data_IF_184258656085
#
_entry.id   IF_184258656085
#
_cell.length_a   1.000
_cell.length_b   1.000
_cell.length_c   1.000
_cell.angle_alpha   90.00
_cell.angle_beta   90.00
_cell.angle_gamma   90.00
#
_symmetry.space_group_name_H-M   'P 1'
#
loop_
_entity.id
_entity.type
_entity.pdbx_description
1 polymer ?
2 water ?
#
# COMPACT_ATOMS: atom_id res chain seq x y z
N UNK A 8 1.38 -7.87 11.43
CA UNK A 8 2.33 -8.70 12.29
C UNK A 8 3.76 -8.15 12.51
N UNK A 9 4.20 -7.20 11.69
CA UNK A 9 5.49 -6.54 11.96
C UNK A 9 5.33 -5.22 12.72
N UNK A 10 4.11 -5.01 13.18
CA UNK A 10 3.67 -3.71 13.60
C UNK A 10 3.85 -3.51 15.08
N UNK A 11 4.56 -4.42 15.77
CA UNK A 11 4.93 -4.27 17.17
C UNK A 11 6.42 -4.60 17.30
N UNK A 12 7.17 -3.82 18.08
CA UNK A 12 8.57 -4.13 18.35
C UNK A 12 9.01 -3.69 19.75
N UNK A 13 10.06 -4.33 20.25
CA UNK A 13 10.68 -4.01 21.56
C UNK A 13 12.11 -3.56 21.41
N UNK A 14 12.49 -2.53 22.17
CA UNK A 14 13.88 -2.08 22.14
C UNK A 14 14.79 -3.22 22.68
N UNK A 15 16.06 -3.20 22.26
CA UNK A 15 16.94 -4.30 22.69
C UNK A 15 17.16 -4.39 24.22
N UNK A 16 17.01 -3.28 24.97
CA UNK A 16 17.06 -3.32 26.43
C UNK A 16 15.72 -3.57 27.13
N UNK A 17 14.68 -3.76 26.32
CA UNK A 17 13.36 -4.11 26.85
C UNK A 17 12.60 -2.98 27.53
N UNK A 18 13.11 -1.75 27.48
CA UNK A 18 12.48 -0.67 28.24
C UNK A 18 11.41 0.08 27.43
N UNK A 19 11.48 0.01 26.09
CA UNK A 19 10.58 0.74 25.20
C UNK A 19 9.88 -0.27 24.27
N UNK A 20 8.59 -0.04 24.03
CA UNK A 20 7.76 -0.82 23.12
C UNK A 20 7.20 0.12 22.04
N UNK A 21 7.24 -0.29 20.78
CA UNK A 21 6.62 0.47 19.66
C UNK A 21 5.47 -0.31 19.06
N UNK A 22 4.38 0.37 18.76
CA UNK A 22 3.21 -0.28 18.14
C UNK A 22 2.55 0.63 17.10
N UNK A 23 2.25 0.08 15.94
CA UNK A 23 1.48 0.80 14.91
C UNK A 23 0.02 0.91 15.34
N UNK A 24 -0.55 2.10 15.21
CA UNK A 24 -1.93 2.37 15.59
C UNK A 24 -2.78 2.51 14.31
N UNK A 25 -4.08 2.22 14.37
CA UNK A 25 -4.91 2.34 13.17
C UNK A 25 -5.01 3.74 12.61
N UNK A 26 -4.68 4.75 13.40
CA UNK A 26 -4.79 6.11 12.88
C UNK A 26 -3.52 6.54 12.13
N UNK A 27 -2.70 5.57 11.69
CA UNK A 27 -1.49 5.80 10.90
C UNK A 27 -0.35 6.44 11.71
N UNK A 28 -0.41 6.33 13.04
CA UNK A 28 0.67 6.78 13.91
C UNK A 28 1.39 5.57 14.50
N UNK A 29 2.59 5.82 15.03
CA UNK A 29 3.35 4.83 15.81
C UNK A 29 3.40 5.32 17.24
N UNK A 30 3.06 4.45 18.19
CA UNK A 30 3.06 4.80 19.60
C UNK A 30 4.32 4.20 20.24
N UNK A 31 4.97 4.99 21.09
CA UNK A 31 6.11 4.48 21.90
C UNK A 31 5.71 4.50 23.38
N UNK A 32 5.91 3.38 24.07
CA UNK A 32 5.54 3.23 25.48
C UNK A 32 6.74 2.78 26.29
N UNK A 33 6.71 3.06 27.59
CA UNK A 33 7.67 2.43 28.52
C UNK A 33 7.07 1.12 29.05
N UNK A 34 7.93 0.24 29.53
CA UNK A 34 7.43 -1.03 30.04
C UNK A 34 6.53 -0.92 31.26
N UNK A 35 6.48 0.26 31.88
CA UNK A 35 5.52 0.54 32.96
C UNK A 35 4.13 0.95 32.48
N UNK A 36 3.91 0.90 31.17
CA UNK A 36 2.58 1.15 30.61
C UNK A 36 2.29 2.58 30.18
N UNK A 37 3.23 3.50 30.41
CA UNK A 37 3.04 4.90 30.05
C UNK A 37 3.39 5.22 28.60
N UNK A 38 2.54 6.03 27.96
CA UNK A 38 2.76 6.46 26.61
C UNK A 38 3.80 7.59 26.56
N UNK A 39 4.89 7.40 25.80
CA UNK A 39 5.99 8.36 25.72
C UNK A 39 5.86 9.31 24.54
N UNK A 40 5.55 8.76 23.37
CA UNK A 40 5.47 9.55 22.12
C UNK A 40 4.43 9.00 21.16
N UNK A 41 3.95 9.88 20.28
CA UNK A 41 3.09 9.50 19.15
C UNK A 41 3.79 10.07 17.91
N UNK A 42 4.19 9.18 17.01
CA UNK A 42 4.91 9.56 15.81
C UNK A 42 3.91 9.73 14.66
N UNK A 43 3.71 10.97 14.24
CA UNK A 43 2.72 11.34 13.23
C UNK A 43 3.39 11.79 11.94
N UNK A 44 2.96 11.25 10.81
CA UNK A 44 3.49 11.65 9.52
C UNK A 44 3.17 10.77 8.32
N UNK A 45 2.99 9.46 8.54
CA UNK A 45 2.63 8.55 7.44
C UNK A 45 1.21 8.86 6.92
N UNK A 46 1.01 8.67 5.62
CA UNK A 46 -0.27 8.99 4.99
C UNK A 46 -1.14 7.75 4.71
N UNK A 47 -0.62 6.57 5.03
CA UNK A 47 -1.34 5.29 4.95
C UNK A 47 -0.96 4.37 6.12
N UNK A 48 -1.60 3.20 6.21
CA UNK A 48 -1.35 2.19 7.26
C UNK A 48 0.14 1.94 7.49
N UNK A 49 0.53 1.81 8.74
CA UNK A 49 1.90 1.49 9.10
C UNK A 49 1.93 -0.01 9.39
N UNK A 50 2.75 -0.76 8.66
CA UNK A 50 2.80 -2.22 8.81
C UNK A 50 4.03 -2.78 9.53
N UNK A 51 5.08 -1.98 9.67
CA UNK A 51 6.30 -2.45 10.32
C UNK A 51 7.00 -1.38 11.14
N UNK A 52 7.51 -1.81 12.29
CA UNK A 52 8.31 -0.94 13.16
C UNK A 52 9.56 -1.73 13.58
N UNK A 53 10.66 -1.02 13.76
CA UNK A 53 11.94 -1.63 14.17
C UNK A 53 12.77 -0.63 14.94
N UNK A 54 13.59 -1.13 15.88
CA UNK A 54 14.54 -0.31 16.61
C UNK A 54 15.97 -0.53 16.14
N UNK A 55 16.76 0.56 16.19
CA UNK A 55 18.21 0.50 15.98
C UNK A 55 18.91 -0.23 17.15
N UNK A 56 20.18 -0.63 16.99
CA UNK A 56 20.84 -1.44 18.05
C UNK A 56 20.91 -0.84 19.48
N UNK A 57 20.94 0.48 19.58
CA UNK A 57 20.93 1.17 20.88
C UNK A 57 19.53 1.66 21.30
N UNK A 58 18.54 1.39 20.46
CA UNK A 58 17.16 1.77 20.76
C UNK A 58 16.82 3.24 20.54
N UNK A 59 17.77 4.06 20.07
CA UNK A 59 17.55 5.51 19.97
C UNK A 59 16.88 5.93 18.68
N UNK A 60 16.92 5.08 17.66
CA UNK A 60 16.23 5.37 16.39
C UNK A 60 15.18 4.31 16.13
N UNK A 61 14.04 4.76 15.61
CA UNK A 61 12.92 3.91 15.27
C UNK A 61 12.70 4.03 13.78
N UNK A 62 12.49 2.91 13.09
CA UNK A 62 12.06 2.92 11.71
C UNK A 62 10.60 2.44 11.58
N UNK A 63 9.83 3.12 10.75
CA UNK A 63 8.45 2.75 10.49
C UNK A 63 8.25 2.60 8.97
N UNK A 64 7.59 1.51 8.57
CA UNK A 64 7.37 1.22 7.15
C UNK A 64 5.88 1.20 6.90
N UNK A 65 5.46 1.89 5.86
CA UNK A 65 4.04 2.15 5.62
C UNK A 65 3.61 1.81 4.20
N UNK A 66 2.30 1.59 4.02
CA UNK A 66 1.73 1.44 2.68
C UNK A 66 1.80 2.71 1.79
N UNK A 67 2.20 3.85 2.37
CA UNK A 67 2.52 5.06 1.59
C UNK A 67 3.85 4.93 0.83
N UNK A 68 4.51 3.78 0.97
CA UNK A 68 5.70 3.38 0.22
C UNK A 68 6.96 4.07 0.75
N UNK A 69 6.89 4.60 1.98
CA UNK A 69 8.06 5.20 2.58
C UNK A 69 8.47 4.42 3.83
N UNK A 70 9.71 4.63 4.24
CA UNK A 70 10.23 4.21 5.54
C UNK A 70 10.69 5.49 6.24
N UNK A 71 10.15 5.78 7.42
CA UNK A 71 10.54 6.97 8.15
C UNK A 71 11.45 6.57 9.32
N UNK A 72 12.43 7.40 9.59
CA UNK A 72 13.36 7.25 10.71
C UNK A 72 13.12 8.37 11.70
N UNK A 73 12.97 7.99 12.98
CA UNK A 73 12.65 8.90 14.05
C UNK A 73 13.61 8.73 15.22
N UNK A 74 13.92 9.81 15.92
CA UNK A 74 14.58 9.67 17.22
C UNK A 74 13.55 9.30 18.28
N UNK A 75 13.99 8.61 19.33
CA UNK A 75 13.05 8.20 20.37
C UNK A 75 12.43 9.36 21.13
N UNK A 76 12.98 10.57 21.00
CA UNK A 76 12.36 11.79 21.51
C UNK A 76 11.21 12.34 20.66
N UNK A 77 10.87 11.63 19.58
CA UNK A 77 9.73 11.98 18.71
C UNK A 77 10.03 12.76 17.42
N UNK A 78 11.27 13.22 17.25
CA UNK A 78 11.67 14.01 16.06
C UNK A 78 11.85 13.14 14.80
N UNK A 79 11.23 13.55 13.69
CA UNK A 79 11.45 12.89 12.40
C UNK A 79 12.84 13.23 11.89
N UNK A 80 13.61 12.22 11.51
CA UNK A 80 14.98 12.38 10.98
C UNK A 80 15.06 12.31 9.45
N UNK A 81 14.41 11.30 8.87
CA UNK A 81 14.52 11.03 7.43
C UNK A 81 13.25 10.35 6.93
N UNK A 82 12.93 10.58 5.65
CA UNK A 82 11.92 9.81 4.93
C UNK A 82 12.60 9.12 3.75
N UNK A 83 12.69 7.78 3.80
CA UNK A 83 13.38 7.00 2.75
C UNK A 83 12.37 6.54 1.72
N UNK A 84 12.75 6.74 0.46
CA UNK A 84 11.90 6.35 -0.66
C UNK A 84 12.69 5.45 -1.61
N UNK A 85 11.97 4.52 -2.23
CA UNK A 85 12.57 3.50 -3.06
C UNK A 85 12.90 3.97 -4.46
N UNK B 8 13.63 -12.70 10.94
CA UNK B 8 13.01 -11.97 9.78
C UNK B 8 11.92 -10.99 10.25
N UNK B 9 11.97 -9.78 9.72
CA UNK B 9 10.97 -8.76 10.02
C UNK B 9 10.74 -8.09 8.64
N UNK B 10 9.72 -7.27 8.34
CA UNK B 10 9.66 -6.61 7.00
C UNK B 10 10.55 -5.40 6.84
N UNK B 11 11.12 -4.98 7.96
CA UNK B 11 12.02 -3.82 8.02
C UNK B 11 13.06 -4.07 9.13
N UNK B 12 14.32 -3.76 8.88
CA UNK B 12 15.40 -4.01 9.87
C UNK B 12 16.55 -3.02 9.74
N UNK B 13 17.23 -2.78 10.88
CA UNK B 13 18.52 -2.08 10.92
C UNK B 13 19.65 -3.10 10.89
N UNK B 14 20.73 -2.77 10.16
CA UNK B 14 22.00 -3.52 10.26
C UNK B 14 22.56 -3.50 11.70
N UNK B 15 23.44 -4.46 12.06
CA UNK B 15 23.97 -4.49 13.43
C UNK B 15 24.79 -3.25 13.80
N UNK B 16 25.33 -2.53 12.83
CA UNK B 16 26.02 -1.23 13.14
C UNK B 16 25.11 0.00 13.05
N UNK B 17 23.83 -0.22 12.78
CA UNK B 17 22.84 0.86 12.70
C UNK B 17 22.90 1.79 11.51
N UNK B 18 23.81 1.53 10.57
CA UNK B 18 24.07 2.49 9.48
C UNK B 18 23.29 2.18 8.20
N UNK B 19 22.79 0.95 8.06
CA UNK B 19 22.01 0.51 6.90
C UNK B 19 20.61 0.08 7.36
N UNK B 20 19.60 0.40 6.56
CA UNK B 20 18.21 0.01 6.80
C UNK B 20 17.79 -0.86 5.60
N UNK B 21 17.19 -2.01 5.88
CA UNK B 21 16.61 -2.89 4.81
C UNK B 21 15.09 -2.90 4.92
N UNK B 22 14.39 -2.85 3.79
CA UNK B 22 12.94 -3.04 3.83
C UNK B 22 12.43 -3.82 2.63
N UNK B 23 11.38 -4.60 2.85
CA UNK B 23 10.67 -5.22 1.73
C UNK B 23 9.87 -4.15 0.98
N UNK B 24 10.03 -4.10 -0.34
CA UNK B 24 9.32 -3.13 -1.16
C UNK B 24 8.15 -3.83 -1.87
N UNK B 25 7.09 -3.09 -2.18
CA UNK B 25 5.91 -3.67 -2.85
C UNK B 25 6.12 -4.18 -4.30
N UNK B 26 7.27 -3.90 -4.90
CA UNK B 26 7.59 -4.35 -6.27
C UNK B 26 8.48 -5.61 -6.36
N UNK B 27 8.42 -6.46 -5.34
CA UNK B 27 9.14 -7.75 -5.27
C UNK B 27 10.65 -7.58 -5.11
N UNK B 28 11.07 -6.44 -4.60
CA UNK B 28 12.50 -6.19 -4.30
C UNK B 28 12.74 -5.90 -2.82
N UNK B 29 14.01 -5.93 -2.43
CA UNK B 29 14.44 -5.42 -1.13
C UNK B 29 15.27 -4.18 -1.37
N UNK B 30 14.99 -3.11 -0.62
CA UNK B 30 15.77 -1.89 -0.70
C UNK B 30 16.71 -1.78 0.49
N UNK B 31 17.93 -1.33 0.23
CA UNK B 31 18.92 -1.04 1.28
C UNK B 31 19.25 0.47 1.22
N UNK B 32 19.11 1.19 2.34
CA UNK B 32 19.44 2.62 2.42
C UNK B 32 20.51 2.87 3.49
N UNK B 33 21.24 3.97 3.36
CA UNK B 33 22.03 4.49 4.48
C UNK B 33 21.13 5.33 5.40
N UNK B 34 21.48 5.42 6.69
CA UNK B 34 20.68 6.23 7.62
C UNK B 34 20.54 7.70 7.23
N UNK B 35 21.41 8.20 6.33
CA UNK B 35 21.29 9.57 5.80
C UNK B 35 20.32 9.76 4.62
N UNK B 36 19.63 8.68 4.24
CA UNK B 36 18.62 8.71 3.19
C UNK B 36 19.02 8.20 1.81
N UNK B 37 20.31 8.00 1.57
CA UNK B 37 20.78 7.54 0.26
C UNK B 37 20.39 6.06 0.00
N UNK B 38 19.78 5.78 -1.16
CA UNK B 38 19.49 4.39 -1.54
C UNK B 38 20.79 3.73 -2.01
N UNK B 39 21.17 2.60 -1.40
CA UNK B 39 22.42 1.90 -1.70
C UNK B 39 22.27 0.76 -2.73
N UNK B 40 21.24 -0.07 -2.54
CA UNK B 40 21.01 -1.23 -3.39
C UNK B 40 19.51 -1.53 -3.53
N UNK B 41 19.16 -2.15 -4.65
CA UNK B 41 17.87 -2.75 -4.90
C UNK B 41 18.14 -4.21 -5.23
N UNK B 42 17.67 -5.13 -4.38
CA UNK B 42 17.89 -6.55 -4.55
C UNK B 42 16.73 -7.15 -5.34
N UNK B 43 17.01 -7.52 -6.59
CA UNK B 43 16.02 -7.99 -7.55
C UNK B 43 16.25 -9.48 -7.85
N UNK B 44 15.19 -10.26 -7.87
CA UNK B 44 15.29 -11.70 -8.15
C UNK B 44 14.10 -12.54 -7.75
N UNK B 45 13.40 -12.17 -6.66
CA UNK B 45 12.21 -12.89 -6.23
C UNK B 45 11.10 -12.75 -7.29
N UNK B 46 10.29 -13.80 -7.45
CA UNK B 46 9.25 -13.80 -8.47
C UNK B 46 7.85 -13.49 -7.92
N UNK B 47 7.76 -13.28 -6.59
CA UNK B 47 6.54 -12.86 -5.91
C UNK B 47 6.87 -11.87 -4.78
N UNK B 48 5.84 -11.34 -4.13
CA UNK B 48 5.99 -10.39 -3.02
C UNK B 48 7.05 -10.81 -1.99
N UNK B 49 7.85 -9.84 -1.53
CA UNK B 49 8.85 -10.10 -0.50
C UNK B 49 8.29 -9.59 0.81
N UNK B 50 8.27 -10.42 1.84
CA UNK B 50 7.66 -10.05 3.12
C UNK B 50 8.61 -9.93 4.30
N UNK B 51 9.82 -10.48 4.19
CA UNK B 51 10.77 -10.49 5.32
C UNK B 51 12.20 -10.27 4.91
N UNK B 52 12.95 -9.57 5.79
CA UNK B 52 14.38 -9.33 5.61
C UNK B 52 15.13 -9.50 6.94
N UNK B 53 16.40 -9.91 6.87
CA UNK B 53 17.24 -10.07 8.06
C UNK B 53 18.70 -9.87 7.71
N UNK B 54 19.46 -9.32 8.65
CA UNK B 54 20.92 -9.23 8.51
C UNK B 54 21.59 -10.36 9.29
N UNK B 55 22.70 -10.84 8.74
CA UNK B 55 23.59 -11.73 9.48
C UNK B 55 24.26 -10.98 10.66
N UNK B 56 24.83 -11.70 11.64
CA UNK B 56 25.40 -11.06 12.82
C UNK B 56 26.55 -10.06 12.57
N UNK B 57 27.29 -10.26 11.48
CA UNK B 57 28.37 -9.34 11.08
C UNK B 57 27.90 -8.24 10.11
N UNK B 58 26.63 -8.32 9.70
CA UNK B 58 26.04 -7.32 8.82
C UNK B 58 26.44 -7.42 7.35
N UNK B 59 27.22 -8.45 6.97
CA UNK B 59 27.69 -8.57 5.58
C UNK B 59 26.75 -9.32 4.63
N UNK B 60 25.85 -10.14 5.18
CA UNK B 60 24.88 -10.91 4.38
C UNK B 60 23.45 -10.52 4.77
N UNK B 61 22.58 -10.44 3.78
CA UNK B 61 21.18 -10.09 3.93
C UNK B 61 20.35 -11.31 3.48
N UNK B 62 19.36 -11.70 4.27
CA UNK B 62 18.40 -12.74 3.84
C UNK B 62 17.05 -12.12 3.54
N UNK B 63 16.37 -12.65 2.51
CA UNK B 63 15.02 -12.20 2.15
C UNK B 63 14.09 -13.41 1.97
N UNK B 64 12.85 -13.26 2.41
CA UNK B 64 11.85 -14.33 2.32
C UNK B 64 10.66 -13.84 1.53
N UNK B 65 10.15 -14.69 0.64
CA UNK B 65 9.14 -14.27 -0.33
C UNK B 65 7.99 -15.26 -0.45
N UNK B 66 6.87 -14.79 -0.98
CA UNK B 66 5.74 -15.67 -1.36
C UNK B 66 6.04 -16.65 -2.50
N UNK B 67 7.18 -16.47 -3.19
CA UNK B 67 7.69 -17.49 -4.12
C UNK B 67 8.23 -18.76 -3.43
N UNK B 68 8.19 -18.77 -2.09
CA UNK B 68 8.56 -19.92 -1.25
C UNK B 68 10.07 -20.18 -1.24
N UNK B 69 10.86 -19.15 -1.53
CA UNK B 69 12.31 -19.24 -1.40
C UNK B 69 12.80 -18.24 -0.34
N UNK B 70 14.01 -18.52 0.15
CA UNK B 70 14.79 -17.58 0.93
C UNK B 70 16.07 -17.32 0.12
N UNK B 71 16.38 -16.06 -0.14
CA UNK B 71 17.59 -15.70 -0.87
C UNK B 71 18.60 -15.03 0.06
N UNK B 72 19.88 -15.34 -0.16
CA UNK B 72 20.99 -14.75 0.58
C UNK B 72 21.82 -13.87 -0.35
N UNK B 73 22.09 -12.65 0.10
CA UNK B 73 22.76 -11.64 -0.69
C UNK B 73 23.95 -11.02 0.08
N UNK B 74 24.99 -10.61 -0.62
CA UNK B 74 26.00 -9.74 0.00
C UNK B 74 25.50 -8.30 0.02
N UNK B 75 25.95 -7.50 0.97
CA UNK B 75 25.47 -6.09 1.07
C UNK B 75 25.87 -5.23 -0.14
N UNK B 76 26.80 -5.73 -0.97
CA UNK B 76 27.13 -5.08 -2.25
C UNK B 76 26.12 -5.38 -3.38
N UNK B 77 25.05 -6.11 -3.07
CA UNK B 77 23.97 -6.40 -4.03
C UNK B 77 23.99 -7.75 -4.73
N UNK B 78 25.06 -8.52 -4.60
CA UNK B 78 25.21 -9.80 -5.30
C UNK B 78 24.42 -10.94 -4.66
N UNK B 79 23.68 -11.69 -5.47
CA UNK B 79 22.97 -12.88 -4.97
C UNK B 79 23.97 -14.01 -4.73
N UNK B 80 23.93 -14.59 -3.53
CA UNK B 80 24.81 -15.69 -3.12
C UNK B 80 24.18 -17.08 -3.19
N UNK B 81 22.94 -17.22 -2.71
CA UNK B 81 22.25 -18.51 -2.62
C UNK B 81 20.74 -18.34 -2.72
N UNK B 82 20.07 -19.36 -3.24
CA UNK B 82 18.60 -19.46 -3.20
C UNK B 82 18.22 -20.79 -2.51
N UNK B 83 17.59 -20.68 -1.35
CA UNK B 83 17.19 -21.85 -0.56
C UNK B 83 15.73 -22.17 -0.95
N UNK B 84 15.45 -23.30 -1.60
CA UNK B 84 14.10 -23.57 -2.10
C UNK B 84 13.30 -24.54 -1.23
N UNK C 8 -8.42 10.84 -0.23
CA UNK C 8 -9.43 11.67 -1.02
C UNK C 8 -10.39 10.91 -1.96
N UNK C 9 -10.09 9.66 -2.28
CA UNK C 9 -11.07 8.85 -3.04
C UNK C 9 -11.92 7.95 -2.13
N UNK C 10 -11.80 8.20 -0.83
CA UNK C 10 -12.25 7.27 0.16
C UNK C 10 -13.66 7.57 0.62
N UNK C 11 -14.38 8.47 -0.08
CA UNK C 11 -15.77 8.77 0.18
C UNK C 11 -16.49 8.79 -1.16
N UNK C 12 -17.67 8.20 -1.24
CA UNK C 12 -18.49 8.28 -2.46
C UNK C 12 -19.99 8.30 -2.17
N UNK C 13 -20.74 8.83 -3.13
CA UNK C 13 -22.21 8.89 -3.07
C UNK C 13 -22.87 8.10 -4.18
N UNK C 14 -23.95 7.38 -3.87
CA UNK C 14 -24.67 6.67 -4.90
C UNK C 14 -25.25 7.68 -5.92
N UNK C 15 -25.48 7.22 -7.14
CA UNK C 15 -26.02 8.16 -8.16
C UNK C 15 -27.41 8.76 -7.82
N UNK C 16 -28.23 8.08 -7.02
CA UNK C 16 -29.51 8.64 -6.55
C UNK C 16 -29.41 9.45 -5.25
N UNK C 17 -28.19 9.57 -4.71
CA UNK C 17 -27.94 10.38 -3.50
C UNK C 17 -28.42 9.79 -2.18
N UNK C 18 -28.91 8.56 -2.17
CA UNK C 18 -29.53 8.01 -0.96
C UNK C 18 -28.51 7.26 -0.07
N UNK C 19 -27.38 6.81 -0.63
CA UNK C 19 -26.38 6.01 0.09
C UNK C 19 -25.03 6.70 -0.01
N UNK C 20 -24.29 6.67 1.09
CA UNK C 20 -22.94 7.23 1.21
C UNK C 20 -21.99 6.13 1.63
N UNK C 21 -20.85 6.02 0.97
CA UNK C 21 -19.78 5.08 1.37
C UNK C 21 -18.57 5.82 1.88
N UNK C 22 -17.97 5.35 2.96
CA UNK C 22 -16.74 5.96 3.49
C UNK C 22 -15.74 4.91 4.00
N UNK C 23 -14.47 5.05 3.64
CA UNK C 23 -13.39 4.21 4.18
C UNK C 23 -13.08 4.62 5.60
N UNK C 24 -12.94 3.64 6.50
CA UNK C 24 -12.61 3.89 7.91
C UNK C 24 -11.17 3.51 8.18
N UNK C 25 -10.57 4.10 9.21
CA UNK C 25 -9.20 3.74 9.54
C UNK C 25 -8.99 2.28 9.96
N UNK C 26 -10.05 1.57 10.32
CA UNK C 26 -9.85 0.18 10.69
C UNK C 26 -9.92 -0.75 9.47
N UNK C 27 -9.72 -0.22 8.25
CA UNK C 27 -9.66 -0.99 6.99
C UNK C 27 -11.02 -1.56 6.58
N UNK C 28 -12.11 -1.00 7.11
CA UNK C 28 -13.48 -1.35 6.66
C UNK C 28 -14.04 -0.21 5.82
N UNK C 29 -15.12 -0.51 5.09
CA UNK C 29 -15.92 0.50 4.37
C UNK C 29 -17.29 0.55 5.03
N UNK C 30 -17.75 1.74 5.36
CA UNK C 30 -19.07 1.92 5.96
C UNK C 30 -20.06 2.42 4.91
N UNK C 31 -21.27 1.86 4.92
CA UNK C 31 -22.35 2.36 4.06
C UNK C 31 -23.46 2.94 4.94
N UNK C 32 -23.88 4.17 4.63
CA UNK C 32 -24.91 4.86 5.39
C UNK C 32 -26.06 5.32 4.48
N UNK C 33 -27.24 5.50 5.05
CA UNK C 33 -28.31 6.21 4.39
C UNK C 33 -28.21 7.71 4.66
N UNK C 34 -28.76 8.53 3.79
CA UNK C 34 -28.68 9.99 4.01
C UNK C 34 -29.37 10.47 5.28
N UNK C 35 -30.20 9.62 5.91
CA UNK C 35 -30.80 9.94 7.21
C UNK C 35 -29.92 9.58 8.42
N UNK C 36 -28.69 9.16 8.16
CA UNK C 36 -27.74 8.87 9.22
C UNK C 36 -27.61 7.42 9.68
N UNK C 37 -28.48 6.53 9.20
CA UNK C 37 -28.43 5.12 9.62
C UNK C 37 -27.23 4.41 9.01
N UNK C 38 -26.45 3.70 9.85
CA UNK C 38 -25.37 2.86 9.34
C UNK C 38 -26.02 1.58 8.81
N UNK C 39 -25.83 1.29 7.53
CA UNK C 39 -26.45 0.14 6.86
C UNK C 39 -25.59 -1.11 6.89
N UNK C 40 -24.31 -0.95 6.55
CA UNK C 40 -23.37 -2.06 6.47
C UNK C 40 -21.94 -1.65 6.81
N UNK C 41 -21.15 -2.63 7.25
CA UNK C 41 -19.72 -2.51 7.46
C UNK C 41 -19.10 -3.60 6.62
N UNK C 42 -18.34 -3.21 5.60
CA UNK C 42 -17.70 -4.15 4.69
C UNK C 42 -16.29 -4.47 5.18
N UNK C 43 -16.08 -5.71 5.65
CA UNK C 43 -14.83 -6.15 6.27
C UNK C 43 -14.12 -7.19 5.40
N UNK C 44 -12.82 -7.00 5.19
CA UNK C 44 -12.03 -7.95 4.40
C UNK C 44 -10.65 -7.49 3.92
N UNK C 45 -10.48 -6.20 3.68
CA UNK C 45 -9.19 -5.70 3.22
C UNK C 45 -8.15 -5.83 4.34
N UNK C 46 -6.89 -6.07 3.98
CA UNK C 46 -5.82 -6.27 4.97
C UNK C 46 -4.90 -5.04 5.12
N UNK C 47 -5.18 -3.98 4.33
CA UNK C 47 -4.49 -2.69 4.43
C UNK C 47 -5.46 -1.53 4.22
N UNK C 48 -4.97 -0.29 4.35
CA UNK C 48 -5.77 0.93 4.16
C UNK C 48 -6.62 0.87 2.89
N UNK C 49 -7.86 1.35 2.99
CA UNK C 49 -8.74 1.44 1.85
C UNK C 49 -8.66 2.88 1.39
N UNK C 50 -8.25 3.12 0.15
CA UNK C 50 -8.06 4.49 -0.36
C UNK C 50 -9.13 4.96 -1.33
N UNK C 51 -9.91 4.04 -1.89
CA UNK C 51 -10.95 4.41 -2.85
C UNK C 51 -12.20 3.58 -2.77
N UNK C 52 -13.34 4.26 -2.95
CA UNK C 52 -14.64 3.59 -3.01
C UNK C 52 -15.39 4.16 -4.23
N UNK C 53 -16.22 3.32 -4.85
CA UNK C 53 -17.05 3.74 -5.99
C UNK C 53 -18.33 2.94 -6.04
N UNK C 54 -19.40 3.56 -6.57
CA UNK C 54 -20.66 2.87 -6.81
C UNK C 54 -20.89 2.58 -8.29
N UNK C 55 -21.54 1.44 -8.56
CA UNK C 55 -21.97 1.11 -9.92
C UNK C 55 -23.13 2.04 -10.35
N UNK C 56 -23.50 2.04 -11.64
CA UNK C 56 -24.54 3.01 -12.09
C UNK C 56 -25.92 2.96 -11.41
N UNK C 57 -26.32 1.77 -10.94
CA UNK C 57 -27.59 1.60 -10.22
C UNK C 57 -27.41 1.63 -8.69
N UNK C 58 -26.18 1.82 -8.24
CA UNK C 58 -25.90 1.91 -6.81
C UNK C 58 -25.84 0.57 -6.06
N UNK C 59 -26.11 -0.55 -6.75
CA UNK C 59 -26.25 -1.84 -6.09
C UNK C 59 -24.92 -2.55 -5.86
N UNK C 60 -23.87 -2.17 -6.56
CA UNK C 60 -22.53 -2.74 -6.33
C UNK C 60 -21.56 -1.64 -5.91
N UNK C 61 -20.70 -1.98 -4.95
CA UNK C 61 -19.70 -1.06 -4.41
C UNK C 61 -18.36 -1.66 -4.73
N UNK C 62 -17.42 -0.84 -5.22
CA UNK C 62 -16.03 -1.25 -5.34
C UNK C 62 -15.14 -0.54 -4.31
N UNK C 63 -14.21 -1.29 -3.73
CA UNK C 63 -13.27 -0.75 -2.75
C UNK C 63 -11.84 -1.09 -3.17
N UNK C 64 -10.96 -0.11 -3.17
CA UNK C 64 -9.57 -0.28 -3.62
C UNK C 64 -8.64 -0.01 -2.46
N UNK C 65 -7.69 -0.90 -2.25
CA UNK C 65 -6.89 -0.89 -1.03
C UNK C 65 -5.41 -0.99 -1.34
N UNK C 66 -4.59 -0.55 -0.39
CA UNK C 66 -3.14 -0.76 -0.47
C UNK C 66 -2.70 -2.24 -0.39
N UNK C 67 -3.63 -3.14 -0.07
CA UNK C 67 -3.40 -4.60 -0.20
C UNK C 67 -3.34 -5.07 -1.67
N UNK C 68 -3.50 -4.12 -2.60
CA UNK C 68 -3.34 -4.31 -4.04
C UNK C 68 -4.51 -5.09 -4.64
N UNK C 69 -5.64 -5.10 -3.93
CA UNK C 69 -6.86 -5.69 -4.47
C UNK C 69 -7.93 -4.63 -4.64
N UNK C 70 -8.91 -4.95 -5.50
CA UNK C 70 -10.18 -4.22 -5.58
C UNK C 70 -11.26 -5.24 -5.23
N UNK C 71 -12.06 -4.96 -4.22
CA UNK C 71 -13.18 -5.85 -3.87
C UNK C 71 -14.51 -5.28 -4.34
N UNK C 72 -15.40 -6.18 -4.78
CA UNK C 72 -16.75 -5.86 -5.24
C UNK C 72 -17.73 -6.44 -4.25
N UNK C 73 -18.65 -5.60 -3.80
CA UNK C 73 -19.64 -5.97 -2.82
C UNK C 73 -21.06 -5.63 -3.30
N UNK C 74 -22.06 -6.42 -2.90
CA UNK C 74 -23.43 -5.97 -3.05
C UNK C 74 -23.77 -5.02 -1.93
N UNK C 75 -24.70 -4.10 -2.17
CA UNK C 75 -25.08 -3.13 -1.13
C UNK C 75 -25.71 -3.77 0.10
N UNK C 76 -26.13 -5.04 0.00
CA UNK C 76 -26.55 -5.82 1.16
C UNK C 76 -25.40 -6.38 2.03
N UNK C 77 -24.15 -6.04 1.69
CA UNK C 77 -22.97 -6.42 2.47
C UNK C 77 -22.18 -7.65 2.01
N UNK C 78 -22.72 -8.40 1.06
CA UNK C 78 -22.06 -9.63 0.58
C UNK C 78 -20.86 -9.35 -0.33
N UNK C 79 -19.72 -9.98 -0.05
CA UNK C 79 -18.54 -9.88 -0.94
C UNK C 79 -18.78 -10.72 -2.19
N UNK C 80 -18.63 -10.12 -3.36
CA UNK C 80 -18.86 -10.78 -4.66
C UNK C 80 -17.57 -11.28 -5.33
N UNK C 81 -16.54 -10.43 -5.35
CA UNK C 81 -15.28 -10.69 -6.06
C UNK C 81 -14.11 -9.97 -5.40
N UNK C 82 -12.93 -10.56 -5.53
CA UNK C 82 -11.68 -9.89 -5.20
C UNK C 82 -10.80 -9.87 -6.48
N UNK C 83 -10.62 -8.67 -7.03
CA UNK C 83 -9.87 -8.49 -8.28
C UNK C 83 -8.42 -8.22 -7.98
N UNK C 84 -7.56 -8.92 -8.70
CA UNK C 84 -6.13 -8.77 -8.52
C UNK C 84 -5.45 -8.49 -9.84
N UNK C 85 -4.33 -7.77 -9.76
CA UNK C 85 -3.54 -7.42 -10.94
C UNK C 85 -2.68 -8.56 -11.42
N UNK D 8 -12.72 12.27 -12.59
CA UNK D 8 -11.61 11.34 -12.22
C UNK D 8 -11.71 10.88 -10.76
N UNK D 9 -11.50 9.58 -10.57
CA UNK D 9 -11.53 8.98 -9.24
C UNK D 9 -10.40 7.94 -9.30
N UNK D 10 -9.83 7.34 -8.23
CA UNK D 10 -8.82 6.27 -8.44
C UNK D 10 -9.35 4.90 -8.83
N UNK D 11 -10.67 4.77 -8.76
CA UNK D 11 -11.39 3.52 -9.09
C UNK D 11 -12.76 3.91 -9.65
N UNK D 12 -13.21 3.24 -10.71
CA UNK D 12 -14.49 3.57 -11.33
C UNK D 12 -15.13 2.37 -12.00
N UNK D 13 -16.46 2.43 -12.11
CA UNK D 13 -17.25 1.49 -12.96
C UNK D 13 -17.53 2.15 -14.33
N UNK D 14 -17.49 1.34 -15.39
CA UNK D 14 -18.00 1.76 -16.69
C UNK D 14 -19.52 2.13 -16.65
N UNK D 15 -20.02 2.92 -17.62
CA UNK D 15 -21.43 3.31 -17.60
C UNK D 15 -22.40 2.13 -17.70
N UNK D 16 -21.97 0.99 -18.27
CA UNK D 16 -22.80 -0.24 -18.27
C UNK D 16 -22.56 -1.18 -17.07
N UNK D 17 -21.68 -0.78 -16.16
CA UNK D 17 -21.43 -1.52 -14.91
C UNK D 17 -20.63 -2.81 -15.04
N UNK D 18 -20.21 -3.13 -16.27
CA UNK D 18 -19.59 -4.43 -16.55
C UNK D 18 -18.05 -4.43 -16.45
N UNK D 19 -17.44 -3.26 -16.54
CA UNK D 19 -15.98 -3.10 -16.48
C UNK D 19 -15.65 -2.21 -15.26
N UNK D 20 -14.58 -2.57 -14.55
CA UNK D 20 -14.03 -1.80 -13.43
C UNK D 20 -12.60 -1.35 -13.82
N UNK D 21 -12.31 -0.06 -13.64
CA UNK D 21 -10.94 0.50 -13.84
C UNK D 21 -10.34 0.92 -12.52
N UNK D 22 -9.05 0.64 -12.31
CA UNK D 22 -8.39 1.17 -11.12
C UNK D 22 -6.97 1.60 -11.42
N UNK D 23 -6.50 2.63 -10.72
CA UNK D 23 -5.10 2.95 -10.73
C UNK D 23 -4.32 1.90 -9.91
N UNK D 24 -3.25 1.37 -10.50
CA UNK D 24 -2.41 0.38 -9.81
C UNK D 24 -1.11 1.05 -9.32
N UNK D 25 -0.52 0.52 -8.26
CA UNK D 25 0.72 1.08 -7.69
C UNK D 25 1.98 1.00 -8.59
N UNK D 26 1.91 0.26 -9.69
CA UNK D 26 3.03 0.10 -10.63
C UNK D 26 2.96 0.98 -11.91
N UNK D 27 2.28 2.12 -11.81
CA UNK D 27 2.18 3.13 -12.88
C UNK D 27 1.29 2.68 -14.05
N UNK D 28 0.40 1.73 -13.78
CA UNK D 28 -0.54 1.26 -14.81
C UNK D 28 -1.96 1.46 -14.38
N UNK D 29 -2.87 1.32 -15.34
CA UNK D 29 -4.30 1.21 -15.07
C UNK D 29 -4.76 -0.19 -15.42
N UNK D 30 -5.47 -0.82 -14.49
CA UNK D 30 -6.04 -2.15 -14.74
C UNK D 30 -7.52 -2.04 -15.09
N UNK D 31 -7.96 -2.84 -16.07
CA UNK D 31 -9.38 -2.98 -16.43
C UNK D 31 -9.81 -4.44 -16.21
N UNK D 32 -10.86 -4.67 -15.40
CA UNK D 32 -11.40 -6.00 -15.14
C UNK D 32 -12.86 -6.09 -15.58
N UNK D 33 -13.32 -7.30 -15.86
CA UNK D 33 -14.76 -7.55 -15.95
C UNK D 33 -15.32 -7.80 -14.54
N UNK D 34 -16.60 -7.51 -14.33
CA UNK D 34 -17.21 -7.77 -13.02
C UNK D 34 -17.15 -9.23 -12.54
N UNK D 35 -16.88 -10.19 -13.45
CA UNK D 35 -16.67 -11.59 -13.08
C UNK D 35 -15.25 -11.96 -12.63
N UNK D 36 -14.37 -10.96 -12.54
CA UNK D 36 -13.03 -11.14 -12.03
C UNK D 36 -11.90 -11.24 -13.04
N UNK D 37 -12.23 -11.39 -14.32
CA UNK D 37 -11.21 -11.52 -15.35
C UNK D 37 -10.49 -10.19 -15.61
N UNK D 38 -9.14 -10.19 -15.58
CA UNK D 38 -8.36 -9.01 -15.95
C UNK D 38 -8.37 -8.88 -17.48
N UNK D 39 -8.86 -7.76 -18.00
CA UNK D 39 -9.00 -7.53 -19.43
C UNK D 39 -7.80 -6.86 -20.06
N UNK D 40 -7.32 -5.81 -19.41
CA UNK D 40 -6.22 -4.98 -19.95
C UNK D 40 -5.37 -4.41 -18.83
N UNK D 41 -4.11 -4.16 -19.16
CA UNK D 41 -3.19 -3.36 -18.34
C UNK D 41 -2.71 -2.23 -19.25
N UNK D 42 -3.03 -0.99 -18.89
CA UNK D 42 -2.68 0.19 -19.68
C UNK D 42 -1.33 0.74 -19.17
N UNK D 43 -0.29 0.59 -20.00
CA UNK D 43 1.10 0.90 -19.65
C UNK D 43 1.57 2.07 -20.52
N UNK D 44 2.21 3.06 -19.91
CA UNK D 44 2.71 4.21 -20.64
C UNK D 44 3.06 5.41 -19.78
N UNK D 45 2.36 5.61 -18.66
CA UNK D 45 2.70 6.71 -17.78
C UNK D 45 4.11 6.49 -17.18
N UNK D 46 4.83 7.59 -16.94
CA UNK D 46 6.19 7.54 -16.41
C UNK D 46 6.28 7.66 -14.90
N UNK D 47 5.16 7.95 -14.26
CA UNK D 47 5.07 8.11 -12.80
C UNK D 47 3.75 7.53 -12.29
N UNK D 48 3.56 7.54 -10.96
CA UNK D 48 2.33 7.05 -10.34
C UNK D 48 1.05 7.55 -11.05
N UNK D 49 0.07 6.65 -11.21
CA UNK D 49 -1.24 7.01 -11.79
C UNK D 49 -2.20 7.14 -10.62
N UNK D 50 -2.92 8.25 -10.54
CA UNK D 50 -3.80 8.49 -9.40
C UNK D 50 -5.29 8.60 -9.74
N UNK D 51 -5.65 8.78 -11.01
CA UNK D 51 -7.04 8.96 -11.40
C UNK D 51 -7.41 8.29 -12.71
N UNK D 52 -8.66 7.80 -12.77
CA UNK D 52 -9.22 7.16 -13.96
C UNK D 52 -10.67 7.61 -14.19
N UNK D 53 -11.10 7.68 -15.44
CA UNK D 53 -12.50 8.04 -15.76
C UNK D 53 -12.91 7.39 -17.07
N UNK D 54 -14.19 7.07 -17.20
CA UNK D 54 -14.74 6.57 -18.47
C UNK D 54 -15.47 7.69 -19.21
N UNK D 55 -15.42 7.63 -20.53
CA UNK D 55 -16.24 8.52 -21.34
C UNK D 55 -17.74 8.11 -21.23
N UNK D 56 -18.66 8.97 -21.63
CA UNK D 56 -20.10 8.67 -21.51
C UNK D 56 -20.59 7.40 -22.22
N UNK D 57 -19.92 7.01 -23.32
CA UNK D 57 -20.27 5.80 -24.05
C UNK D 57 -19.45 4.57 -23.56
N UNK D 58 -18.53 4.79 -22.63
CA UNK D 58 -17.74 3.71 -22.04
C UNK D 58 -16.62 3.18 -22.94
N UNK D 59 -16.43 3.77 -24.12
CA UNK D 59 -15.42 3.25 -25.06
C UNK D 59 -14.02 3.82 -24.87
N UNK D 60 -13.92 4.98 -24.23
CA UNK D 60 -12.62 5.63 -23.95
C UNK D 60 -12.40 5.74 -22.45
N UNK D 61 -11.16 5.54 -22.04
CA UNK D 61 -10.71 5.63 -20.64
C UNK D 61 -9.68 6.78 -20.55
N UNK D 62 -9.85 7.67 -19.58
CA UNK D 62 -8.83 8.72 -19.30
C UNK D 62 -8.08 8.38 -18.00
N UNK D 63 -6.76 8.65 -17.99
CA UNK D 63 -5.93 8.43 -16.82
C UNK D 63 -5.08 9.68 -16.54
N UNK D 64 -4.91 10.01 -15.26
CA UNK D 64 -4.15 11.17 -14.82
C UNK D 64 -3.01 10.72 -13.90
N UNK D 65 -1.83 11.29 -14.11
CA UNK D 65 -0.62 10.78 -13.45
C UNK D 65 0.24 11.90 -12.88
N UNK D 66 1.12 11.56 -11.94
CA UNK D 66 2.14 12.50 -11.45
C UNK D 66 3.16 12.94 -12.52
N UNK D 67 3.17 12.27 -13.67
CA UNK D 67 3.98 12.71 -14.82
C UNK D 67 3.40 13.97 -15.50
N UNK D 68 2.27 14.46 -14.98
CA UNK D 68 1.65 15.73 -15.40
C UNK D 68 0.98 15.61 -16.77
N UNK D 69 0.67 14.39 -17.18
CA UNK D 69 -0.08 14.17 -18.40
C UNK D 69 -1.44 13.53 -18.08
N UNK D 70 -2.36 13.69 -19.03
CA UNK D 70 -3.60 12.91 -19.07
C UNK D 70 -3.52 12.08 -20.35
N UNK D 71 -3.71 10.77 -20.23
CA UNK D 71 -3.72 9.90 -21.41
C UNK D 71 -5.13 9.36 -21.67
N UNK D 72 -5.46 9.25 -22.96
CA UNK D 72 -6.75 8.72 -23.42
C UNK D 72 -6.50 7.41 -24.13
N UNK D 73 -7.27 6.40 -23.76
CA UNK D 73 -7.13 5.04 -24.27
C UNK D 73 -8.47 4.47 -24.78
N UNK D 74 -8.43 3.61 -25.76
CA UNK D 74 -9.60 2.80 -26.08
C UNK D 74 -9.69 1.61 -25.12
N UNK D 75 -10.89 1.11 -24.87
CA UNK D 75 -11.05 -0.02 -23.93
C UNK D 75 -10.35 -1.31 -24.40
N UNK D 76 -9.97 -1.36 -25.67
CA UNK D 76 -9.15 -2.47 -26.21
C UNK D 76 -7.66 -2.36 -25.87
N UNK D 77 -7.28 -1.34 -25.12
CA UNK D 77 -5.90 -1.17 -24.63
C UNK D 77 -5.03 -0.18 -25.41
N UNK D 78 -5.49 0.29 -26.56
CA UNK D 78 -4.71 1.19 -27.41
C UNK D 78 -4.64 2.63 -26.89
N UNK D 79 -3.44 3.20 -26.82
CA UNK D 79 -3.29 4.63 -26.47
C UNK D 79 -3.71 5.51 -27.66
N UNK D 80 -4.60 6.47 -27.40
CA UNK D 80 -5.14 7.39 -28.42
C UNK D 80 -4.49 8.78 -28.41
N UNK D 81 -4.32 9.35 -27.23
CA UNK D 81 -3.77 10.72 -27.07
C UNK D 81 -3.03 10.88 -25.75
N UNK D 82 -2.04 11.78 -25.74
CA UNK D 82 -1.37 12.22 -24.50
C UNK D 82 -1.46 13.75 -24.42
N UNK D 83 -2.18 14.24 -23.42
CA UNK D 83 -2.44 15.68 -23.26
C UNK D 83 -1.36 16.17 -22.27
N UNK D 84 -0.43 17.00 -22.71
CA UNK D 84 0.67 17.37 -21.82
C UNK D 84 0.46 18.76 -21.23
#
# INVERSE_FOLDING_TARGET
GAMGSSSVWGVAFSPDGQTIASASDDKTVKLWNRNGQLLQTLTGHSSSVWGVAFSPDGQTIASASDDKTVKLWNRNGQLLQTLTGH
GAMGSSSVWGVAFSPDGQTIASASDDKTVKLWNRNGQLLQTLTGHSSSVWGVAFSPDGQTIASASDDKTVKLWNRNGQLLQTLTGH
GAMGSSSVWGVAFSPDGQTIASASDDKTVKLWNRNGQLLQTLTGHSSSVWGVAFSPDGQTIASASDDKTVKLWNRNGQLLQTLTGH
GAMGSSSVWGVAFSPDGQTIASASDDKTVKLWNRNGQLLQTLTGHSSSVWGVAFSPDGQTIASASDDKTVKLWNRNGQLLQTLTGH
#
